data_IF_206907296532
#
_entry.id   IF_206907296532
#
_cell.length_a   1.000
_cell.length_b   1.000
_cell.length_c   1.000
_cell.angle_alpha   90.00
_cell.angle_beta   90.00
_cell.angle_gamma   90.00
#
_symmetry.space_group_name_H-M   'P 1'
#
loop_
_entity.id
_entity.type
_entity.pdbx_description
1 polymer ?
#
# COMPACT_ATOMS: atom_id res chain seq x y z
N UNK A 1 -4.11 13.35 -21.09
CA UNK A 1 -3.75 14.35 -20.16
C UNK A 1 -2.48 13.39 -19.72
N UNK A 2 -1.19 14.54 -19.53
CA UNK A 2 0.21 13.93 -19.18
C UNK A 2 0.10 13.82 -17.68
N UNK A 3 0.25 12.02 -18.08
CA UNK A 3 0.41 11.54 -16.37
C UNK A 3 1.60 12.38 -15.36
N UNK A 4 0.83 13.11 -14.70
CA UNK A 4 1.97 13.66 -13.24
C UNK A 4 3.00 13.00 -13.13
N UNK A 5 4.06 13.02 -13.37
CA UNK A 5 5.45 12.30 -12.77
C UNK A 5 5.35 12.10 -11.44
N UNK A 6 5.76 10.61 -11.32
CA UNK A 6 5.77 9.93 -9.42
C UNK A 6 6.65 10.82 -9.13
N UNK A 7 6.78 11.83 -8.17
CA UNK A 7 7.71 12.53 -7.44
C UNK A 7 8.47 11.99 -6.57
N UNK A 8 9.52 11.09 -7.15
CA UNK A 8 10.26 10.68 -5.61
C UNK A 8 10.56 11.35 -4.49
N UNK A 9 10.65 10.83 -3.18
CA UNK A 9 10.53 12.12 -2.32
C UNK A 9 11.99 11.18 -1.52
N UNK A 10 13.32 11.72 -1.14
CA UNK A 10 14.56 11.32 -0.23
C UNK A 10 16.13 11.69 -0.40
N UNK A 11 16.76 10.76 0.17
CA UNK A 11 18.00 11.07 -0.25
C UNK A 11 19.18 10.41 -1.62
N UNK A 12 18.06 10.84 -2.80
CA UNK A 12 18.35 10.56 -4.39
C UNK A 12 20.28 11.43 -4.31
N UNK A 13 20.62 12.52 -3.90
CA UNK A 13 21.94 12.90 -4.07
C UNK A 13 22.71 12.25 -3.28
N UNK A 14 22.41 11.46 -1.97
CA UNK A 14 23.34 11.19 -1.10
C UNK A 14 23.64 10.18 -1.89
N UNK A 15 22.46 8.75 -2.16
CA UNK A 15 22.83 8.06 -2.80
C UNK A 15 23.86 7.62 -3.98
N UNK A 16 23.29 8.58 -5.17
CA UNK A 16 24.28 8.97 -6.19
C UNK A 16 25.98 9.14 -5.88
N UNK A 17 26.06 9.52 -4.78
CA UNK A 17 26.93 10.32 -4.56
C UNK A 17 28.28 9.15 -4.03
N UNK A 18 27.43 8.00 -3.29
CA UNK A 18 27.72 7.12 -2.42
C UNK A 18 28.19 5.95 -3.47
N UNK A 19 27.32 5.45 -4.66
CA UNK A 19 27.06 4.66 -6.23
C UNK A 19 27.95 5.85 -7.12
N UNK A 20 28.42 4.64 -7.85
CA UNK A 20 28.53 5.07 -9.38
C UNK A 20 27.47 5.79 -10.38
N UNK A 21 26.37 5.73 -9.47
CA UNK A 21 25.26 6.27 -10.95
C UNK A 21 24.79 7.23 -10.63
N UNK A 22 24.66 8.56 -11.45
CA UNK A 22 24.66 9.77 -11.46
C UNK A 22 22.95 10.08 -10.63
N UNK A 23 22.96 11.37 -10.50
CA UNK A 23 21.42 11.51 -9.91
C UNK A 23 20.57 11.80 -10.44
N UNK A 24 20.60 12.11 -12.08
CA UNK A 24 19.63 11.99 -13.01
C UNK A 24 19.12 10.86 -13.72
N UNK A 25 20.25 9.82 -13.50
CA UNK A 25 20.05 8.39 -13.85
C UNK A 25 19.37 7.97 -12.88
N UNK A 26 19.33 7.83 -11.37
CA UNK A 26 19.13 6.94 -10.46
C UNK A 26 17.16 7.82 -9.86
N UNK A 27 17.64 9.32 -10.57
CA UNK A 27 15.57 9.70 -10.45
C UNK A 27 15.19 8.97 -11.72
N UNK A 28 15.82 9.02 -13.00
CA UNK A 28 14.95 8.16 -14.01
C UNK A 28 15.04 6.89 -13.83
N UNK A 29 15.60 5.54 -12.70
CA UNK A 29 15.30 4.91 -12.87
C UNK A 29 14.63 4.26 -12.09
N UNK A 30 14.06 5.15 -10.79
CA UNK A 30 12.98 5.35 -9.70
C UNK A 30 11.50 5.62 -10.58
N UNK A 31 11.71 6.23 -11.13
CA UNK A 31 10.84 6.68 -11.62
C UNK A 31 9.77 5.57 -12.43
N UNK A 32 11.01 5.15 -13.21
CA UNK A 32 11.14 3.41 -14.33
C UNK A 32 10.30 2.44 -13.33
N UNK A 33 10.71 1.90 -12.00
CA UNK A 33 10.93 1.17 -10.98
C UNK A 33 9.23 1.72 -10.85
N UNK A 34 8.70 2.68 -10.62
CA UNK A 34 7.35 2.96 -9.88
C UNK A 34 6.26 2.87 -11.02
N UNK A 35 6.68 3.25 -12.01
CA UNK A 35 5.56 2.84 -13.31
C UNK A 35 5.68 1.39 -13.51
N UNK A 36 6.13 0.71 -13.17
CA UNK A 36 5.92 -0.80 -13.53
C UNK A 36 5.58 -1.66 -12.23
N UNK A 37 6.03 -0.84 -10.97
CA UNK A 37 4.91 -0.87 -9.71
C UNK A 37 3.58 -0.68 -9.33
N UNK A 38 2.71 -1.43 -9.98
CA UNK A 38 1.27 -1.28 -9.27
C UNK A 38 1.19 -1.25 -7.74
N UNK A 39 0.62 -0.12 -7.57
CA UNK A 39 0.32 -0.62 -5.93
C UNK A 39 -0.82 -1.49 -5.61
N UNK A 40 -1.95 -1.20 -6.10
CA UNK A 40 -3.03 -1.81 -6.34
C UNK A 40 -2.49 -3.54 -6.06
N UNK A 41 -1.76 -4.05 -6.53
CA UNK A 41 -1.52 -5.26 -7.32
C UNK A 41 -0.43 -5.45 -5.71
N UNK A 42 0.53 -4.92 -4.80
CA UNK A 42 1.05 -5.25 -3.67
C UNK A 42 0.54 -4.76 -2.52
N UNK A 43 -0.26 -3.95 -2.61
CA UNK A 43 -1.45 -3.82 -1.52
C UNK A 43 -2.26 -5.50 -1.22
N UNK A 44 -2.43 -5.55 -2.62
CA UNK A 44 -3.40 -6.84 -2.82
C UNK A 44 -2.54 -8.26 -2.42
N UNK A 45 -1.50 -8.25 -2.96
CA UNK A 45 -0.22 -9.23 -2.55
C UNK A 45 -0.29 -9.37 -1.02
N UNK A 46 -0.06 -8.45 -0.20
CA UNK A 46 0.53 -7.88 1.00
C UNK A 46 -1.42 -8.10 1.97
N UNK A 47 -2.01 -8.06 1.38
CA UNK A 47 -3.05 -8.04 2.52
C UNK A 47 -4.09 -9.85 2.45
N UNK A 48 -4.10 -10.23 1.02
CA UNK A 48 -4.56 -11.63 0.37
C UNK A 48 -4.10 -12.93 0.36
N UNK A 49 -2.97 -13.18 1.86
CA UNK A 49 -2.57 -14.67 1.57
C UNK A 49 -1.19 -14.66 2.90
N UNK A 50 -1.56 -16.01 3.48
CA UNK A 50 -0.65 -16.56 4.07
C UNK A 50 0.60 -17.09 3.50
N UNK A 51 0.51 -17.04 2.34
CA UNK A 51 1.11 -17.40 1.29
C UNK A 51 2.18 -16.20 0.43
N UNK A 52 1.70 -15.25 0.67
CA UNK A 52 2.25 -13.95 -0.27
C UNK A 52 3.46 -13.56 1.15
N UNK A 53 4.82 -13.52 0.37
CA UNK A 53 6.23 -13.57 0.78
C UNK A 53 5.97 -11.84 0.47
N UNK A 54 5.52 -11.07 0.42
CA UNK A 54 4.86 -9.61 0.19
C UNK A 54 4.83 -8.88 1.50
N UNK A 55 5.39 -8.27 2.10
CA UNK A 55 4.62 -7.72 3.62
C UNK A 55 5.03 -6.17 3.72
N UNK A 56 3.58 -5.27 3.92
CA UNK A 56 3.12 -4.27 3.91
C UNK A 56 4.06 -3.91 5.29
N UNK A 57 5.05 -3.38 5.39
CA UNK A 57 6.16 -2.57 6.67
C UNK A 57 5.50 -1.94 7.33
N UNK A 58 4.90 -0.51 6.39
CA UNK A 58 3.90 0.29 6.88
C UNK A 58 2.70 0.49 6.60
N UNK A 59 1.83 0.38 8.11
CA UNK A 59 0.32 0.09 7.69
C UNK A 59 -0.25 1.70 7.78
N UNK A 60 0.39 2.57 7.71
CA UNK A 60 0.15 4.42 8.14
C UNK A 60 1.05 5.32 7.35
N UNK A 61 0.73 5.09 5.48
CA UNK A 61 2.02 5.76 4.82
C UNK A 61 1.89 7.80 5.18
N UNK A 62 2.87 8.58 5.21
CA UNK A 62 2.13 9.98 5.48
C UNK A 62 2.65 10.22 4.01
N UNK A 63 3.68 9.54 3.53
CA UNK A 63 3.48 9.91 1.63
C UNK A 63 4.14 8.97 0.37
N UNK A 64 4.18 7.33 1.14
CA UNK A 64 4.85 6.71 0.19
C UNK A 64 4.63 4.99 1.35
N UNK A 65 3.83 4.24 0.32
CA UNK A 65 3.87 2.86 0.96
C UNK A 65 5.34 2.31 1.04
N UNK A 66 5.54 1.20 1.79
CA UNK A 66 6.75 0.77 2.39
C UNK A 66 6.08 -1.08 2.22
N UNK A 67 7.11 -1.65 1.35
CA UNK A 67 6.86 -3.51 1.40
C UNK A 67 7.89 -3.76 1.78
N UNK A 68 7.71 -5.12 2.54
CA UNK A 68 8.83 -5.82 2.26
C UNK A 68 8.93 -7.20 1.11
N UNK A 69 9.78 -7.17 -0.40
CA UNK A 69 9.32 -7.74 -0.18
C UNK A 69 10.48 -8.84 -0.77
N UNK A 70 10.61 -10.24 -1.34
CA UNK A 70 11.52 -11.06 -1.73
C UNK A 70 12.69 -10.51 -2.74
N UNK A 71 14.18 -11.14 -3.07
CA UNK A 71 14.93 -10.70 -3.53
C UNK A 71 14.28 -11.41 -5.53
N UNK A 72 13.34 -12.37 -5.29
CA UNK A 72 13.29 -12.69 -6.60
C UNK A 72 12.18 -11.58 -7.50
N UNK A 73 11.30 -11.04 -6.68
CA UNK A 73 10.08 -9.93 -7.17
C UNK A 73 11.48 -8.49 -7.69
N UNK A 74 12.19 -7.90 -6.62
CA UNK A 74 13.27 -6.97 -7.72
C UNK A 74 13.84 -7.50 -8.71
N UNK A 75 14.34 -8.57 -9.05
CA UNK A 75 14.58 -9.42 -10.14
C UNK A 75 13.78 -9.24 -10.84
N UNK A 76 12.21 -9.79 -10.59
CA UNK A 76 11.15 -9.33 -11.74
C UNK A 76 11.13 -8.32 -12.11
N UNK A 77 10.96 -6.78 -11.70
CA UNK A 77 11.26 -5.27 -11.45
C UNK A 77 12.19 -5.26 -12.37
N UNK A 78 13.73 -5.49 -12.18
CA UNK A 78 14.71 -5.29 -13.17
C UNK A 78 14.80 -5.36 -14.06
N UNK A 79 14.35 -6.79 -14.77
CA UNK A 79 14.00 -7.49 -15.83
C UNK A 79 13.31 -6.86 -16.68
N UNK A 80 11.93 -6.06 -16.13
CA UNK A 80 11.51 -5.45 -17.08
C UNK A 80 11.60 -3.93 -17.53
N UNK A 81 12.41 -3.53 -16.81
CA UNK A 81 12.98 -2.13 -17.05
C UNK A 81 14.66 -1.76 -17.34
N UNK A 82 15.19 -3.65 -17.76
CA UNK A 82 16.36 -3.47 -18.64
C UNK A 82 17.41 -2.73 -17.48
N UNK A 83 17.82 -3.40 -16.10
CA UNK A 83 18.72 -2.29 -15.35
C UNK A 83 20.16 -2.75 -14.91
N UNK A 84 20.95 -2.10 -15.30
CA UNK A 84 22.46 -2.74 -15.07
C UNK A 84 23.30 -2.86 -13.46
N UNK A 85 23.98 -3.55 -12.94
CA UNK A 85 23.90 -4.25 -11.80
C UNK A 85 24.20 -2.74 -10.99
N UNK A 86 25.09 -1.85 -11.33
CA UNK A 86 25.36 -1.05 -10.11
C UNK A 86 24.02 -0.11 -10.49
N UNK A 87 23.21 -0.30 -11.02
CA UNK A 87 22.05 0.57 -10.65
C UNK A 87 21.36 -0.21 -9.84
N UNK A 88 20.71 -1.26 -10.30
CA UNK A 88 20.28 -1.88 -9.53
C UNK A 88 20.20 -1.77 -7.98
N UNK A 89 21.29 -2.20 -7.58
CA UNK A 89 22.49 -1.58 -6.32
C UNK A 89 22.03 -0.06 -5.62
N UNK A 90 21.95 0.68 -6.95
CA UNK A 90 22.01 2.00 -6.63
C UNK A 90 20.14 2.57 -5.78
N UNK A 91 19.09 1.45 -6.61
CA UNK A 91 17.82 1.82 -6.42
C UNK A 91 17.53 0.70 -5.25
N UNK A 92 18.18 -0.44 -4.75
CA UNK A 92 17.63 -1.21 -3.68
C UNK A 92 18.28 -0.38 -2.27
N UNK A 93 19.65 0.29 -2.56
CA UNK A 93 20.08 1.56 -1.40
C UNK A 93 18.89 2.47 -1.70
N UNK A 94 18.44 2.93 -2.31
CA UNK A 94 17.63 4.46 -2.23
C UNK A 94 16.37 4.09 -1.71
N UNK A 95 15.63 2.77 -1.56
CA UNK A 95 14.67 2.19 -1.09
C UNK A 95 14.94 2.10 0.13
N UNK A 96 15.99 1.35 0.41
CA UNK A 96 15.99 0.75 1.94
C UNK A 96 16.41 1.84 2.69
N UNK A 97 17.29 3.18 2.56
CA UNK A 97 17.32 4.29 3.15
C UNK A 97 15.98 5.33 3.07
N UNK A 98 15.35 4.91 2.42
CA UNK A 98 13.92 5.65 2.38
C UNK A 98 12.72 4.50 3.32
N UNK A 99 13.11 3.88 3.27
CA UNK A 99 12.00 2.69 4.21
C UNK A 99 12.68 3.21 5.62
N UNK A 100 13.77 3.20 5.88
CA UNK A 100 14.09 3.13 7.02
C UNK A 100 13.77 5.08 7.69
N UNK A 101 14.58 5.87 6.85
CA UNK A 101 13.77 7.31 6.87
C UNK A 101 12.17 7.07 7.52
N UNK A 102 11.43 6.83 6.83
CA UNK A 102 9.54 6.84 6.72
C UNK A 102 9.66 5.63 8.41
N UNK A 103 10.03 4.36 8.87
CA UNK A 103 9.99 3.72 9.58
C UNK A 103 10.01 4.13 11.10
N UNK A 104 11.76 4.62 11.25
CA UNK A 104 12.25 5.54 12.25
C UNK A 104 11.07 6.82 12.70
N UNK A 105 11.04 7.80 11.55
CA UNK A 105 10.17 8.88 11.57
C UNK A 105 8.56 8.51 12.18
N UNK A 106 8.45 7.06 12.34
CA UNK A 106 7.27 7.17 12.71
C UNK A 106 7.73 6.23 14.21
N UNK A 107 8.28 5.89 14.86
CA UNK A 107 8.56 5.01 15.54
C UNK A 107 7.95 3.82 15.50
N UNK A 108 8.36 3.10 14.38
CA UNK A 108 7.75 1.52 13.93
C UNK A 108 9.16 1.26 13.34
N UNK A 109 9.77 -0.14 14.12
CA UNK A 109 10.48 -0.99 13.63
C UNK A 109 10.34 -1.99 12.69
N UNK A 110 10.35 -2.95 11.90
CA UNK A 110 10.32 -3.94 11.00
C UNK A 110 11.17 -4.24 10.76
N UNK A 111 11.34 -5.92 10.92
CA UNK A 111 12.59 -6.76 11.27
C UNK A 111 12.22 -7.28 9.45
N UNK A 112 13.27 -7.26 8.61
CA UNK A 112 12.91 -7.49 7.67
C UNK A 112 13.88 -9.41 7.42
N UNK A 113 12.96 -10.00 6.73
CA UNK A 113 13.30 -11.32 6.95
C UNK A 113 14.16 -11.45 5.35
N UNK A 114 15.37 -12.65 6.01
CA UNK A 114 16.37 -13.18 5.01
C UNK A 114 16.01 -12.89 3.51
N UNK A 115 16.80 -12.84 2.70
CA UNK A 115 15.85 -12.83 1.38
C UNK A 115 15.00 -11.76 1.02
N UNK A 116 14.84 -10.87 1.62
CA UNK A 116 13.86 -9.48 1.56
C UNK A 116 14.62 -8.01 1.43
N UNK A 117 13.79 -7.07 0.70
CA UNK A 117 14.38 -6.10 0.48
C UNK A 117 13.61 -4.90 0.68
N UNK A 118 13.26 -3.84 0.77
CA UNK A 118 12.04 -2.57 0.71
C UNK A 118 12.11 -2.10 -0.20
N UNK A 119 10.75 -2.17 -0.89
CA UNK A 119 10.39 -1.57 -1.89
C UNK A 119 9.23 -0.15 -1.48
N UNK A 120 9.63 0.59 -1.72
CA UNK A 120 9.13 2.07 -1.05
C UNK A 120 8.22 2.43 -2.41
N UNK A 121 7.02 2.94 -2.90
CA UNK A 121 6.24 3.02 -3.65
C UNK A 121 5.28 4.60 -3.34
N UNK A 122 5.61 5.59 -4.22
CA UNK A 122 4.80 7.10 -3.73
C UNK A 122 3.28 6.74 -4.03
N UNK A 123 3.30 7.41 -3.17
CA UNK A 123 1.71 7.69 -3.36
C UNK A 123 1.22 9.05 -4.20
N UNK A 124 1.09 8.51 -5.43
CA UNK A 124 0.54 9.65 -6.92
C UNK A 124 -0.14 10.82 -6.29
N UNK A 125 -1.22 10.60 -5.58
CA UNK A 125 -2.26 12.09 -5.27
C UNK A 125 -2.48 11.69 -3.81
N UNK A 126 -1.12 12.50 -3.07
CA UNK A 126 -1.28 12.76 -1.17
C UNK A 126 -2.40 13.03 -0.29
N UNK A 127 -2.95 14.05 -1.73
CA UNK A 127 -3.94 15.06 -1.14
C UNK A 127 -5.25 14.33 -1.04
N UNK A 128 -5.53 13.53 -1.90
CA UNK A 128 -7.30 12.58 -2.38
C UNK A 128 -6.68 11.70 -1.37
N UNK A 129 -5.30 11.06 -1.37
CA UNK A 129 -4.97 9.66 -0.34
C UNK A 129 -5.20 10.16 0.96
N UNK A 130 -5.26 11.50 1.26
CA UNK A 130 -5.16 12.39 2.94
C UNK A 130 -6.82 12.38 3.11
N UNK A 131 -7.38 13.13 1.95
CA UNK A 131 -8.79 13.56 2.32
C UNK A 131 -9.36 12.02 2.15
N UNK A 132 -9.36 11.17 1.57
CA UNK A 132 -10.12 9.85 1.28
C UNK A 132 -9.89 8.74 2.39
N UNK A 133 -8.92 9.05 3.34
CA UNK A 133 -8.61 8.67 4.76
C UNK A 133 -9.52 9.00 5.34
N UNK A 134 -9.22 10.65 5.70
CA UNK A 134 -10.22 11.29 6.43
C UNK A 134 -11.80 11.49 6.96
N UNK A 135 -12.23 10.87 4.90
CA UNK A 135 -13.12 10.92 5.04
C UNK A 135 -14.33 9.59 5.16
N UNK A 136 -13.36 8.54 5.02
CA UNK A 136 -13.80 7.46 5.40
C UNK A 136 -13.25 7.46 7.04
N UNK A 137 -12.42 7.70 7.55
CA UNK A 137 -12.32 8.02 9.41
C UNK A 137 -13.64 8.60 9.94
N UNK A 138 -14.25 9.73 8.89
CA UNK A 138 -15.46 10.59 9.95
C UNK A 138 -16.79 9.24 9.55
N UNK A 139 -17.15 9.12 8.17
CA UNK A 139 -17.88 8.28 8.04
C UNK A 139 -17.68 6.97 8.88
N UNK A 140 -16.93 5.95 9.15
CA UNK A 140 -16.63 4.66 10.21
C UNK A 140 -16.93 5.77 11.26
N UNK A 141 -16.60 6.73 12.17
CA UNK A 141 -16.71 7.31 13.20
C UNK A 141 -18.60 7.53 13.45
N UNK A 142 -18.98 8.21 12.23
CA UNK A 142 -20.54 8.78 12.55
C UNK A 142 -21.29 7.65 12.59
N UNK A 143 -21.62 6.13 11.66
CA UNK A 143 -21.94 5.09 12.11
C UNK A 143 -21.92 4.31 13.13
N UNK A 144 -20.26 4.47 13.44
CA UNK A 144 -20.55 4.10 14.92
C UNK A 144 -20.77 4.79 16.13
N UNK A 145 -21.26 5.70 15.87
CA UNK A 145 -22.00 6.96 16.80
C UNK A 145 -23.25 6.75 16.97
N UNK A 146 -24.36 6.56 15.45
CA UNK A 146 -25.62 5.88 15.12
C UNK A 146 -25.45 4.18 15.67
N UNK A 147 -24.61 3.76 16.67
CA UNK A 147 -24.60 2.39 17.45
C UNK A 147 -24.32 1.28 16.31
N UNK A 148 -23.94 1.79 15.14
CA UNK A 148 -23.34 0.03 14.35
C UNK A 148 -22.12 -0.43 14.62
N UNK A 149 -21.63 -1.73 14.87
CA UNK A 149 -20.52 -2.31 15.21
C UNK A 149 -19.75 -2.47 13.94
N UNK A 150 -18.36 -2.69 14.24
CA UNK A 150 -17.45 -2.67 13.32
C UNK A 150 -17.90 -3.84 11.89
N UNK A 151 -18.14 -4.68 12.53
CA UNK A 151 -18.71 -5.97 11.49
C UNK A 151 -19.86 -5.36 10.86
N UNK A 152 -21.05 -4.98 11.55
CA UNK A 152 -21.95 -4.06 10.62
C UNK A 152 -21.71 -3.06 9.63
N UNK A 153 -20.51 -2.28 10.32
CA UNK A 153 -20.08 -0.80 9.14
C UNK A 153 -19.70 -1.61 7.93
N UNK A 154 -18.60 -2.76 8.08
CA UNK A 154 -17.78 -3.04 7.54
C UNK A 154 -19.01 -4.17 6.20
N UNK A 155 -19.46 -4.72 6.58
CA UNK A 155 -20.69 -5.53 5.78
C UNK A 155 -21.54 -4.37 5.05
N UNK A 156 -21.81 -3.86 5.95
CA UNK A 156 -22.89 -2.44 5.06
C UNK A 156 -22.26 -1.47 4.05
N UNK A 157 -21.21 -1.34 4.00
CA UNK A 157 -19.74 -0.95 3.18
C UNK A 157 -19.70 -1.52 1.97
N UNK A 158 -19.34 -2.48 2.16
CA UNK A 158 -19.00 -3.55 1.29
C UNK A 158 -20.39 -3.78 0.11
N UNK A 159 -21.60 -3.94 0.78
CA UNK A 159 -23.08 -4.54 0.08
C UNK A 159 -23.17 -3.28 -0.28
N UNK A 160 -23.82 -2.77 0.25
CA UNK A 160 -24.71 -1.36 -0.01
C UNK A 160 -23.66 -0.15 -1.04
N UNK A 161 -22.53 0.00 -0.29
CA UNK A 161 -21.79 1.49 -1.42
C UNK A 161 -20.83 0.79 -2.25
N UNK A 162 -20.07 -0.17 -2.05
CA UNK A 162 -19.21 -0.81 -3.62
C UNK A 162 -20.23 -2.10 -3.98
N UNK A 163 -21.32 -2.43 -3.45
CA UNK A 163 -22.07 -3.54 -4.33
C UNK A 163 -21.85 -4.36 -4.44
N UNK A 164 -20.98 -4.90 -3.77
CA UNK A 164 -20.85 -7.05 -3.30
C UNK A 164 -21.88 -7.31 -3.17
N UNK A 165 -22.22 -8.70 -3.92
CA UNK A 165 -23.15 -9.71 -3.42
C UNK A 165 -22.77 -9.69 -1.96
N UNK A 166 -23.41 -10.09 -1.48
CA UNK A 166 -22.96 -11.07 0.28
C UNK A 166 -22.64 -11.80 0.66
N UNK A 167 -22.62 -12.91 -1.24
CA UNK A 167 -22.25 -14.17 -1.09
C UNK A 167 -20.96 -13.93 -1.67
N UNK A 168 -20.63 -12.92 -2.06
CA UNK A 168 -18.98 -13.39 -2.53
C UNK A 168 -18.30 -12.50 -1.37
N UNK A 169 -19.33 -10.96 -0.88
CA UNK A 169 -18.39 -10.96 0.25
C UNK A 169 -17.74 -11.41 1.15
N UNK A 170 -19.01 -12.26 1.34
CA UNK A 170 -18.85 -13.81 2.50
C UNK A 170 -17.83 -14.60 2.44
N UNK A 171 -17.49 -14.85 1.37
CA UNK A 171 -16.07 -16.19 0.88
C UNK A 171 -15.04 -15.14 0.96
N UNK A 172 -14.88 -13.99 0.87
CA UNK A 172 -13.84 -12.84 1.07
C UNK A 172 -12.95 -12.51 2.27
N UNK A 173 -14.21 -12.65 3.33
CA UNK A 173 -14.42 -12.18 4.71
C UNK A 173 -14.36 -14.11 5.86
N UNK A 174 -14.16 -14.68 5.10
CA UNK A 174 -14.32 -16.08 5.57
C UNK A 174 -15.44 -16.64 6.62
N UNK A 175 -16.79 -16.43 6.46
CA UNK A 175 -17.76 -16.39 7.07
C UNK A 175 -18.98 -16.46 6.30
N UNK A 176 -20.09 -17.01 6.95
CA UNK A 176 -21.40 -17.50 6.37
C UNK A 176 -21.98 -16.21 5.83
N UNK A 177 -22.28 -16.69 4.69
CA UNK A 177 -23.54 -15.20 4.02
C UNK A 177 -24.30 -14.59 4.54
N UNK A 178 -25.13 -15.45 5.41
CA UNK A 178 -26.33 -15.20 6.81
C UNK A 178 -25.06 -13.87 7.56
N UNK A 179 -24.74 -14.46 7.92
CA UNK A 179 -23.82 -13.60 9.04
C UNK A 179 -23.80 -12.00 8.78
N UNK A 180 -23.35 -11.57 7.12
CA UNK A 180 -23.29 -10.73 6.27
C UNK A 180 -24.57 -10.36 6.13
N UNK A 181 -25.86 -10.83 5.35
CA UNK A 181 -26.53 -10.45 5.20
C UNK A 181 -27.64 -9.62 6.77
N UNK A 182 -27.02 -10.46 8.05
CA UNK A 182 -27.93 -10.74 8.98
C UNK A 182 -26.94 -9.13 9.79
N UNK A 183 -25.93 -8.39 9.25
CA UNK A 183 -25.47 -7.66 9.84
C UNK A 183 -25.54 -6.17 9.20
N UNK A 184 -26.09 -6.16 7.62
CA UNK A 184 -26.32 -5.24 6.48
C UNK A 184 -27.98 -5.30 6.95
N UNK A 185 -28.73 -5.72 7.44
CA UNK A 185 -30.18 -5.60 7.96
C UNK A 185 -30.18 -5.12 9.38
N UNK A 186 -29.19 -5.31 10.34
CA UNK A 186 -28.81 -4.83 11.22
C UNK A 186 -28.86 -2.95 11.23
N UNK A 187 -27.86 -3.26 10.39
CA UNK A 187 -27.34 -1.66 9.77
C UNK A 187 -28.42 -0.58 9.59
N UNK A 188 -28.64 -1.43 8.48
CA UNK A 188 -30.34 -0.48 8.00
C UNK A 188 -31.21 -0.15 8.99
N UNK A 189 -31.15 -1.22 9.57
CA UNK A 189 -32.72 -0.94 10.93
C UNK A 189 -32.09 0.35 11.46
N UNK A 190 -30.64 0.71 12.18
CA UNK A 190 -29.83 1.29 13.26
C UNK A 190 -29.81 2.78 12.02
N UNK A 191 -29.73 3.00 10.88
CA UNK A 191 -29.56 3.91 10.47
C UNK A 191 -31.10 4.89 9.75
N UNK A 192 -32.11 4.22 9.95
CA UNK A 192 -33.58 4.36 9.63
C UNK A 192 -33.79 5.21 11.04
N UNK A 193 -33.70 5.16 12.22
CA UNK A 193 -33.98 5.66 13.29
C UNK A 193 -33.32 7.44 13.71
#
# INVERSE_FOLDING_TARGET
MAQERRVHRGRIQQVAAETTVSTSRLTELLERIADVTVIDDYLEKAWRSSSSTVELAFQNPPSDFVFAIPDSEWSTIFESIDVEEDEATAAKEWHSIRAHDLLTSSERSHELEEGHSYLVVPIQDIEVWRRSRLVLSWWFQELAEDGLTPPEILDYWMTEELGNAPKEWASQRDVHPEAVRKNVRQAREKLIE
#
